data_IF_332457482486
#
_entry.id   IF_332457482486
#
_cell.length_a   1.000
_cell.length_b   1.000
_cell.length_c   1.000
_cell.angle_alpha   90.00
_cell.angle_beta   90.00
_cell.angle_gamma   90.00
#
_symmetry.space_group_name_H-M   'P 1'
#
loop_
_entity.id
_entity.type
_entity.pdbx_description
1 polymer ?
#
# COMPACT_ATOMS: atom_id res chain seq x y z
N UNK A 1 -20.25 13.53 -31.11
CA UNK A 1 -20.11 12.88 -29.95
C UNK A 1 -19.92 13.43 -28.99
N UNK A 2 -20.83 14.37 -28.40
CA UNK A 2 -21.32 14.96 -27.48
C UNK A 2 -21.18 14.40 -26.10
N UNK A 3 -21.57 13.38 -25.44
CA UNK A 3 -21.84 12.41 -24.65
C UNK A 3 -20.94 11.74 -24.28
N UNK A 4 -19.82 11.05 -23.99
CA UNK A 4 -18.97 10.65 -23.72
C UNK A 4 -19.74 8.73 -24.12
N UNK A 5 -19.89 9.01 -24.56
CA UNK A 5 -20.94 7.32 -25.04
C UNK A 5 -20.23 6.85 -26.54
N UNK A 6 -18.43 6.62 -26.24
CA UNK A 6 -17.61 6.36 -27.08
C UNK A 6 -18.15 5.34 -28.01
N UNK A 7 -18.74 3.88 -27.28
CA UNK A 7 -19.23 2.60 -27.76
C UNK A 7 -20.17 2.85 -28.62
N UNK A 8 -21.54 3.58 -28.51
CA UNK A 8 -22.66 4.62 -29.02
C UNK A 8 -22.05 4.78 -30.07
N UNK A 9 -21.08 5.68 -30.07
CA UNK A 9 -20.28 6.21 -31.42
C UNK A 9 -19.65 5.69 -32.24
N UNK A 10 -19.09 4.94 -32.04
CA UNK A 10 -18.18 3.60 -32.77
C UNK A 10 -19.70 2.39 -33.18
N UNK A 11 -20.40 2.30 -32.79
CA UNK A 11 -21.51 1.97 -33.81
C UNK A 11 -22.14 2.53 -34.39
N UNK A 12 -22.51 3.62 -34.52
CA UNK A 12 -22.91 4.76 -35.40
C UNK A 12 -22.06 4.90 -36.70
N UNK A 13 -20.66 5.28 -36.48
CA UNK A 13 -20.27 5.34 -37.49
C UNK A 13 -19.83 4.41 -38.02
N UNK A 14 -19.55 3.08 -37.52
CA UNK A 14 -19.35 1.51 -38.23
C UNK A 14 -21.05 0.92 -38.91
N UNK A 15 -22.01 1.71 -38.81
CA UNK A 15 -22.85 1.64 -39.68
C UNK A 15 -22.77 2.62 -40.81
N UNK A 16 -22.03 3.68 -40.62
CA UNK A 16 -21.82 4.58 -41.63
C UNK A 16 -20.93 3.98 -42.38
N UNK A 17 -20.02 3.43 -42.40
CA UNK A 17 -18.98 3.27 -43.46
C UNK A 17 -19.39 1.64 -43.88
N UNK A 18 -20.48 1.16 -43.02
CA UNK A 18 -21.54 -0.36 -44.40
C UNK A 18 -21.83 0.32 -45.24
N UNK A 19 -22.75 1.17 -45.10
CA UNK A 19 -23.63 2.08 -45.53
C UNK A 19 -22.50 2.71 -46.79
N UNK A 20 -21.81 3.10 -46.67
CA UNK A 20 -20.53 4.20 -47.47
C UNK A 20 -18.92 3.93 -47.15
N UNK A 21 -18.37 2.52 -47.85
CA UNK A 21 -17.35 2.20 -47.60
C UNK A 21 -16.33 3.06 -48.48
N UNK A 22 -16.46 3.73 -49.37
CA UNK A 22 -15.70 4.95 -49.64
C UNK A 22 -14.98 5.83 -48.42
N UNK A 23 -16.10 5.97 -47.30
CA UNK A 23 -15.94 6.98 -46.58
C UNK A 23 -14.76 7.09 -46.15
N UNK A 24 -13.55 7.09 -46.35
CA UNK A 24 -12.31 6.88 -46.03
C UNK A 24 -11.90 7.27 -44.43
N UNK A 25 -12.49 8.78 -44.23
CA UNK A 25 -12.02 9.68 -43.48
C UNK A 25 -12.72 9.03 -41.83
N UNK A 26 -14.03 8.55 -42.18
CA UNK A 26 -14.93 7.67 -41.01
C UNK A 26 -14.30 6.14 -41.13
N UNK A 27 -13.61 6.00 -41.90
CA UNK A 27 -12.63 4.07 -41.59
C UNK A 27 -11.83 4.48 -40.63
N UNK A 28 -10.82 5.44 -41.10
CA UNK A 28 -9.92 5.58 -40.16
C UNK A 28 -10.02 5.99 -38.62
N UNK A 29 -10.97 6.88 -38.57
CA UNK A 29 -11.03 7.23 -37.43
C UNK A 29 -11.74 6.26 -36.64
N UNK A 30 -12.30 5.22 -36.91
CA UNK A 30 -12.91 4.17 -36.41
C UNK A 30 -12.01 3.24 -36.30
N UNK A 31 -10.54 2.82 -36.68
CA UNK A 31 -9.34 2.70 -36.96
C UNK A 31 -8.76 3.35 -35.47
N UNK A 32 -8.69 3.90 -35.59
CA UNK A 32 -8.03 4.67 -33.87
C UNK A 32 -8.85 4.87 -32.83
N UNK A 33 -10.24 4.92 -33.08
CA UNK A 33 -11.38 4.65 -32.08
C UNK A 33 -11.08 3.02 -31.12
N UNK A 34 -10.89 1.92 -31.90
CA UNK A 34 -11.00 0.52 -31.74
C UNK A 34 -9.56 0.31 -30.74
N UNK A 35 -8.85 0.91 -31.69
CA UNK A 35 -7.37 0.91 -31.42
C UNK A 35 -6.99 1.25 -30.11
N UNK A 36 -6.93 2.78 -29.82
CA UNK A 36 -6.15 3.61 -28.75
C UNK A 36 -7.21 3.76 -27.74
N UNK A 37 -8.77 3.91 -27.72
CA UNK A 37 -9.83 4.25 -27.00
C UNK A 37 -10.32 3.03 -26.69
N UNK A 38 -10.52 2.38 -27.18
CA UNK A 38 -11.35 0.78 -26.95
C UNK A 38 -10.51 -0.26 -26.39
N UNK A 39 -9.08 -0.41 -27.01
CA UNK A 39 -8.41 -1.47 -27.03
C UNK A 39 -8.62 -2.82 -27.80
N UNK A 40 -8.82 -2.30 -29.02
CA UNK A 40 -9.13 -3.39 -29.54
C UNK A 40 -8.68 -3.59 -31.45
N UNK A 41 -7.75 -3.77 -30.60
CA UNK A 41 -6.32 -4.20 -31.97
C UNK A 41 -6.77 -4.97 -33.02
N UNK A 42 -7.86 -5.45 -33.29
CA UNK A 42 -7.95 -6.45 -34.29
C UNK A 42 -8.94 -5.58 -35.40
N UNK A 43 -10.03 -4.92 -34.24
CA UNK A 43 -11.10 -4.79 -35.13
C UNK A 43 -10.83 -2.86 -35.56
N UNK A 44 -9.72 -2.04 -34.78
CA UNK A 44 -8.56 -0.91 -35.54
C UNK A 44 -8.01 -1.23 -36.69
N UNK A 45 -7.22 -2.95 -36.86
CA UNK A 45 -6.47 -3.03 -37.94
C UNK A 45 -7.89 -3.30 -39.08
N UNK A 46 -9.02 -4.25 -38.86
CA UNK A 46 -9.81 -4.60 -40.29
C UNK A 46 -10.37 -2.71 -40.87
N UNK A 47 -10.72 -1.85 -39.72
CA UNK A 47 -10.55 -0.86 -40.74
C UNK A 47 -9.70 0.09 -41.29
N UNK A 48 -9.02 0.06 -41.38
CA UNK A 48 -7.86 0.62 -41.63
C UNK A 48 -7.57 -0.63 -43.16
N UNK A 49 -8.04 -1.79 -43.03
CA UNK A 49 -7.38 -2.64 -44.26
C UNK A 49 -8.76 -2.27 -45.21
N UNK A 50 -9.96 -2.23 -44.92
CA UNK A 50 -11.03 -1.75 -45.35
C UNK A 50 -10.66 -0.18 -46.29
N UNK A 51 -10.05 0.36 -45.40
CA UNK A 51 -9.86 1.72 -46.17
C UNK A 51 -9.00 1.80 -47.44
N UNK A 52 -8.10 0.93 -47.23
CA UNK A 52 -7.08 0.30 -48.02
C UNK A 52 -7.23 -0.48 -48.97
N UNK A 53 -8.72 -1.75 -48.87
CA UNK A 53 -8.81 -1.99 -49.92
C UNK A 53 -9.81 -0.71 -50.39
N UNK A 54 -10.32 0.25 -50.65
CA UNK A 54 -11.43 1.20 -51.14
C UNK A 54 -10.57 1.71 -51.94
N UNK A 55 -9.33 2.49 -51.27
CA UNK A 55 -8.30 2.94 -52.15
C UNK A 55 -6.78 2.92 -52.13
N UNK A 56 -6.16 2.21 -52.29
CA UNK A 56 -4.61 1.49 -52.50
C UNK A 56 -3.71 2.40 -52.29
N UNK A 57 -3.81 3.41 -52.94
CA UNK A 57 -2.83 5.13 -52.86
C UNK A 57 -3.36 5.73 -52.04
N UNK A 58 -4.37 5.77 -50.44
CA UNK A 58 -4.19 6.42 -50.13
C UNK A 58 -3.31 6.53 -48.97
N UNK A 59 -2.88 7.91 -48.69
CA UNK A 59 -1.52 7.94 -48.24
C UNK A 59 -2.21 8.44 -46.79
N UNK A 60 -2.90 8.88 -45.83
CA UNK A 60 -3.51 8.68 -44.85
C UNK A 60 -3.97 7.30 -44.39
N UNK A 61 -4.20 6.48 -44.87
CA UNK A 61 -4.94 5.31 -44.45
C UNK A 61 -3.08 4.46 -44.66
N UNK A 62 -2.39 4.75 -45.38
CA UNK A 62 -1.14 3.91 -45.72
C UNK A 62 -0.59 4.41 -44.18
N UNK A 63 -0.28 5.63 -43.92
CA UNK A 63 -0.01 5.68 -43.11
C UNK A 63 -0.56 5.62 -41.35
N UNK A 64 -2.01 5.51 -41.28
CA UNK A 64 -2.64 4.95 -39.92
C UNK A 64 -2.53 3.37 -40.16
N UNK A 65 -2.26 2.37 -41.34
CA UNK A 65 -2.10 1.16 -41.39
C UNK A 65 -0.87 0.96 -40.89
N UNK A 66 0.44 1.72 -41.10
CA UNK A 66 1.79 1.06 -40.80
C UNK A 66 2.05 1.60 -39.48
N UNK A 67 1.39 2.80 -38.71
CA UNK A 67 1.24 3.11 -37.35
C UNK A 67 0.89 2.05 -36.40
N UNK A 68 -0.43 2.24 -36.91
CA UNK A 68 -0.90 0.65 -35.95
C UNK A 68 -0.48 -0.52 -36.22
N UNK A 69 -0.42 -1.12 -37.22
CA UNK A 69 0.40 -2.48 -37.49
C UNK A 69 1.76 -2.67 -36.62
N UNK A 70 2.55 -1.29 -36.41
CA UNK A 70 4.13 -1.52 -35.57
C UNK A 70 3.67 -1.42 -34.50
N UNK A 71 2.75 -0.83 -33.49
CA UNK A 71 2.00 -1.19 -32.75
C UNK A 71 1.45 -2.66 -31.98
N UNK A 72 0.58 -2.76 -32.71
CA UNK A 72 0.37 -3.63 -32.78
C UNK A 72 1.19 -5.13 -32.99
N UNK A 73 2.39 -4.97 -33.32
CA UNK A 73 3.73 -6.12 -33.00
C UNK A 73 4.16 -5.97 -31.97
N UNK A 74 4.84 -4.63 -31.61
CA UNK A 74 4.98 -4.49 -30.08
C UNK A 74 4.38 -5.08 -28.71
N UNK A 75 2.61 -4.97 -28.98
CA UNK A 75 2.06 -4.89 -28.18
C UNK A 75 1.76 -6.46 -27.76
N UNK A 76 1.93 -7.50 -29.40
CA UNK A 76 2.39 -9.20 -29.45
C UNK A 76 3.34 -9.53 -28.87
N UNK A 77 4.59 -8.20 -29.25
CA UNK A 77 5.49 -9.04 -28.10
C UNK A 77 5.67 -8.63 -26.28
N UNK A 78 4.94 -7.94 -25.97
CA UNK A 78 4.98 -7.80 -24.56
C UNK A 78 3.78 -8.91 -24.52
N UNK A 79 2.94 -9.05 -25.00
CA UNK A 79 1.92 -10.46 -24.73
C UNK A 79 3.17 -11.37 -24.49
N UNK A 80 3.79 -11.97 -25.35
CA UNK A 80 4.88 -12.93 -25.49
C UNK A 80 5.56 -12.87 -24.12
N UNK A 81 6.30 -12.33 -24.25
CA UNK A 81 7.39 -11.59 -22.43
C UNK A 81 6.67 -11.85 -21.84
N UNK A 82 5.11 -11.57 -21.17
CA UNK A 82 4.62 -11.47 -20.09
C UNK A 82 3.88 -12.84 -19.78
N UNK A 83 3.48 -13.07 -20.83
CA UNK A 83 3.49 -15.00 -20.52
C UNK A 83 4.74 -15.98 -20.21
N UNK A 84 5.77 -15.41 -20.53
CA UNK A 84 6.49 -16.16 -20.23
C UNK A 84 7.83 -15.41 -18.92
N UNK A 85 6.76 -14.78 -18.37
CA UNK A 85 7.01 -13.94 -17.12
C UNK A 85 8.59 -13.13 -16.99
N UNK A 86 8.70 -12.67 -18.53
CA UNK A 86 10.20 -11.91 -18.73
C UNK A 86 9.91 -10.48 -18.25
N UNK A 87 9.42 -10.47 -16.45
CA UNK A 87 9.21 -9.11 -16.18
C UNK A 87 10.22 -7.70 -16.26
N UNK A 88 11.45 -8.23 -16.55
CA UNK A 88 12.28 -6.87 -17.02
C UNK A 88 12.47 -6.24 -18.32
N UNK A 89 12.29 -7.61 -19.40
CA UNK A 89 11.66 -7.09 -20.66
C UNK A 89 10.22 -6.25 -21.10
N UNK A 90 9.22 -6.72 -20.31
CA UNK A 90 8.05 -6.20 -20.16
C UNK A 90 8.30 -4.62 -19.38
N UNK A 91 8.94 -4.09 -18.13
CA UNK A 91 9.53 -2.94 -18.01
C UNK A 91 9.51 -2.58 -18.77
N UNK A 92 11.31 -2.86 -19.28
CA UNK A 92 11.66 -1.94 -20.46
C UNK A 92 10.74 -1.50 -21.83
N UNK A 93 10.04 -2.17 -22.27
CA UNK A 93 9.00 -2.20 -23.14
C UNK A 93 7.97 -1.27 -23.09
N UNK A 94 7.36 -0.89 -21.55
CA UNK A 94 6.28 -0.13 -21.42
C UNK A 94 6.62 0.84 -20.94
N UNK A 95 7.65 1.22 -19.85
CA UNK A 95 8.15 2.31 -19.01
C UNK A 95 9.41 1.64 -18.93
N UNK A 96 10.62 2.24 -20.24
CA UNK A 96 11.87 2.10 -19.72
C UNK A 96 12.56 2.98 -19.14
N UNK A 97 13.93 2.82 -17.78
CA UNK A 97 14.61 3.96 -16.91
C UNK A 97 14.45 5.52 -18.37
N UNK A 98 14.42 5.54 -18.99
CA UNK A 98 14.79 6.58 -19.63
C UNK A 98 13.39 7.35 -19.76
N UNK A 99 12.39 6.92 -19.47
CA UNK A 99 10.97 7.65 -19.34
C UNK A 99 11.07 8.42 -20.97
N UNK A 100 11.06 7.26 -22.10
CA UNK A 100 11.91 7.74 -23.67
C UNK A 100 11.68 6.33 -23.91
N UNK A 101 10.80 6.45 -25.27
CA UNK A 101 10.67 5.68 -26.11
C UNK A 101 10.28 4.21 -25.98
N UNK A 102 8.99 4.50 -24.47
CA UNK A 102 8.45 3.23 -23.97
C UNK A 102 6.54 3.44 -24.38
N UNK A 103 6.21 1.76 -24.24
CA UNK A 103 5.08 1.68 -25.14
C UNK A 103 3.86 2.67 -24.47
N UNK A 104 4.09 3.04 -23.53
CA UNK A 104 3.10 3.82 -22.19
C UNK A 104 3.27 5.26 -23.15
N UNK A 105 4.36 5.79 -23.24
CA UNK A 105 4.89 7.35 -23.65
C UNK A 105 4.13 7.23 -25.19
N UNK A 106 4.84 6.00 -26.41
CA UNK A 106 4.28 6.29 -27.30
C UNK A 106 2.76 6.05 -27.74
N UNK A 107 1.92 5.29 -26.77
CA UNK A 107 0.58 5.61 -27.17
C UNK A 107 0.10 6.81 -26.21
N UNK A 108 0.97 7.59 -25.32
CA UNK A 108 0.27 8.73 -24.46
C UNK A 108 0.14 9.57 -26.09
N UNK A 109 1.23 10.11 -26.59
CA UNK A 109 1.67 10.56 -27.82
C UNK A 109 0.29 10.34 -28.88
N UNK A 110 0.45 9.35 -29.29
CA UNK A 110 -0.57 9.04 -29.90
C UNK A 110 -2.20 9.19 -29.79
N UNK A 111 -2.70 9.07 -28.75
CA UNK A 111 -4.01 9.16 -28.16
C UNK A 111 -4.18 10.04 -28.17
N UNK A 112 -3.19 11.46 -27.59
CA UNK A 112 -3.10 13.05 -27.29
C UNK A 112 -3.27 13.75 -28.79
N UNK A 113 -2.51 13.39 -30.07
CA UNK A 113 -2.96 13.49 -31.14
C UNK A 113 -4.03 13.42 -31.74
N UNK A 114 -4.32 12.07 -31.12
CA UNK A 114 -5.98 11.17 -31.68
C UNK A 114 -7.41 11.80 -31.26
N UNK A 115 -7.29 12.40 -29.77
CA UNK A 115 -8.47 13.21 -29.05
C UNK A 115 -8.47 14.43 -29.95
N UNK A 116 -7.06 14.99 -29.63
CA UNK A 116 -7.51 16.53 -30.20
C UNK A 116 -8.09 16.52 -31.85
N UNK A 117 -7.29 15.91 -32.86
CA UNK A 117 -7.74 15.60 -34.30
C UNK A 117 -9.28 15.08 -34.21
N UNK A 118 -9.84 14.10 -33.42
CA UNK A 118 -11.06 13.80 -33.75
C UNK A 118 -12.12 14.60 -32.20
N UNK A 119 -11.77 15.73 -32.35
CA UNK A 119 -12.42 16.16 -30.87
C UNK A 119 -13.16 15.51 -30.00
N UNK A 120 -12.00 14.73 -29.28
CA UNK A 120 -13.10 14.04 -28.56
C UNK A 120 -12.26 14.60 -26.75
N UNK A 121 -13.56 14.41 -26.49
CA UNK A 121 -13.49 15.47 -24.65
C UNK A 121 -11.89 14.61 -24.48
N UNK A 122 -10.60 14.90 -23.78
CA UNK A 122 -9.85 14.67 -22.78
C UNK A 122 -10.09 14.03 -21.72
N UNK A 123 -11.73 14.12 -20.82
CA UNK A 123 -11.92 13.33 -19.81
C UNK A 123 -12.47 11.39 -20.17
N UNK A 124 -12.09 11.37 -21.24
CA UNK A 124 -12.22 10.05 -22.29
C UNK A 124 -10.69 9.29 -21.79
N UNK A 125 -10.63 8.04 -20.96
CA UNK A 125 -9.29 7.44 -21.16
C UNK A 125 -8.81 6.22 -22.08
N UNK A 126 -7.88 6.22 -22.65
CA UNK A 126 -7.76 5.36 -23.71
C UNK A 126 -7.51 3.81 -22.54
N UNK A 127 -8.13 3.17 -23.08
CA UNK A 127 -8.21 1.66 -22.43
C UNK A 127 -6.90 1.11 -22.94
N UNK A 128 -6.31 1.49 -23.83
CA UNK A 128 -5.43 0.93 -24.18
C UNK A 128 -3.91 1.03 -23.23
N UNK A 129 -3.79 2.84 -23.21
CA UNK A 129 -2.96 3.39 -22.41
C UNK A 129 -3.62 2.61 -20.91
N UNK A 130 -4.33 2.35 -19.86
CA UNK A 130 -4.76 1.94 -18.96
C UNK A 130 -4.31 0.21 -19.17
N UNK A 131 -4.60 -0.32 -20.03
CA UNK A 131 -4.07 -1.79 -20.28
C UNK A 131 -2.83 -1.84 -20.09
N UNK A 132 -2.13 -0.57 -20.76
CA UNK A 132 -0.12 -0.46 -20.58
C UNK A 132 0.46 -0.38 -19.29
N UNK A 133 -0.74 0.12 -18.80
CA UNK A 133 -0.30 0.26 -16.84
C UNK A 133 -0.72 -0.43 -16.09
N UNK A 134 -1.72 -1.24 -16.42
CA UNK A 134 -2.18 -2.23 -15.80
C UNK A 134 -0.80 -3.42 -15.85
N UNK A 135 -0.49 -3.91 -16.82
CA UNK A 135 0.99 -4.46 -17.35
C UNK A 135 2.10 -3.94 -16.62
N UNK A 136 2.49 -2.49 -16.64
CA UNK A 136 3.53 -1.79 -15.47
C UNK A 136 3.01 -2.32 -14.02
N UNK A 137 2.35 -2.54 -13.64
CA UNK A 137 2.12 -2.78 -12.09
C UNK A 137 2.09 -3.91 -12.03
N UNK A 138 1.90 -5.34 -13.05
CA UNK A 138 2.19 -6.48 -12.24
C UNK A 138 3.77 -6.35 -12.74
N UNK A 139 4.39 -6.14 -13.76
CA UNK A 139 6.18 -6.15 -14.35
C UNK A 139 6.45 -5.47 -13.09
N UNK A 140 6.28 -4.42 -12.34
CA UNK A 140 7.03 -4.03 -11.51
C UNK A 140 6.98 -4.34 -9.89
N UNK A 141 6.02 -4.66 -9.88
CA UNK A 141 5.49 -5.28 -8.71
C UNK A 141 6.54 -7.18 -8.83
N UNK A 142 6.10 -7.87 -9.47
CA UNK A 142 7.64 -8.90 -9.60
C UNK A 142 9.00 -8.39 -9.83
N UNK A 143 9.08 -7.14 -9.94
CA UNK A 143 10.75 -6.72 -10.05
C UNK A 143 10.67 -5.89 -8.70
N UNK A 144 9.77 -5.58 -7.94
CA UNK A 144 9.66 -5.07 -6.51
C UNK A 144 10.21 -3.71 -6.82
N UNK A 145 9.84 -3.21 -8.07
CA UNK A 145 9.90 -1.74 -8.12
C UNK A 145 8.73 -0.73 -7.24
N UNK A 146 8.29 -0.62 -6.31
CA UNK A 146 7.16 0.02 -5.57
C UNK A 146 6.96 0.82 -6.20
N UNK A 147 7.56 2.08 -6.31
CA UNK A 147 7.37 3.01 -6.33
C UNK A 147 6.72 3.44 -8.00
N UNK A 148 7.16 2.85 -8.50
CA UNK A 148 6.21 2.49 -9.87
C UNK A 148 5.04 1.71 -9.65
N UNK A 149 4.76 0.71 -9.22
CA UNK A 149 3.65 0.42 -9.13
C UNK A 149 2.51 1.30 -8.46
N UNK A 150 3.16 2.29 -7.39
CA UNK A 150 2.32 3.73 -6.82
C UNK A 150 2.25 4.65 -8.02
N UNK A 151 3.05 4.86 -8.67
CA UNK A 151 3.25 5.62 -9.94
C UNK A 151 1.81 5.05 -11.03
N UNK A 152 1.83 3.96 -11.78
CA UNK A 152 0.99 3.38 -12.45
C UNK A 152 -0.62 2.73 -11.78
N UNK A 153 -0.25 2.32 -10.79
CA UNK A 153 -1.98 2.20 -10.36
C UNK A 153 -2.83 3.35 -9.79
N UNK A 154 -2.40 4.30 -10.10
CA UNK A 154 -3.27 5.52 -10.02
C UNK A 154 -3.67 5.69 -11.39
N UNK A 155 -3.08 5.91 -12.13
CA UNK A 155 -3.77 5.58 -13.73
C UNK A 155 -5.15 4.70 -14.31
N UNK A 156 -4.61 3.47 -13.52
CA UNK A 156 -5.45 2.77 -13.75
C UNK A 156 -7.06 2.83 -12.93
N UNK A 157 -6.66 2.78 -11.75
CA UNK A 157 -7.58 3.64 -10.63
C UNK A 157 -8.44 4.56 -11.09
N UNK A 158 -7.61 5.72 -11.76
CA UNK A 158 -8.09 7.04 -12.09
C UNK A 158 -9.44 6.13 -13.22
N UNK A 159 -9.17 5.45 -14.30
CA UNK A 159 -9.99 4.93 -14.61
C UNK A 159 -11.32 3.79 -14.42
N UNK A 160 -10.74 2.59 -13.78
CA UNK A 160 -11.40 1.78 -13.61
C UNK A 160 -11.41 1.35 -11.69
N UNK A 161 -11.38 2.21 -10.70
CA UNK A 161 -11.21 2.39 -9.36
C UNK A 161 -11.14 1.19 -8.52
N UNK A 162 -12.18 -0.16 -9.17
CA UNK A 162 -12.83 -1.15 -8.76
C UNK A 162 -11.20 -2.76 -9.25
N UNK A 163 -10.09 -2.17 -10.05
CA UNK A 163 -9.59 -2.93 -10.43
C UNK A 163 -8.91 -3.73 -9.92
N UNK A 164 -9.17 -5.06 -9.36
CA UNK A 164 -9.16 -5.88 -8.21
C UNK A 164 -7.30 -6.39 -8.50
N UNK A 165 -6.52 -6.59 -9.26
CA UNK A 165 -5.33 -6.79 -9.55
C UNK A 165 -4.47 -5.82 -9.12
N UNK A 166 -4.94 -4.43 -9.67
CA UNK A 166 -4.54 -3.05 -9.32
C UNK A 166 -4.16 -2.67 -8.08
N UNK A 167 -5.33 -2.71 -7.30
CA UNK A 167 -5.77 -2.83 -5.88
C UNK A 167 -4.69 -3.55 -5.17
N UNK A 168 -4.80 -5.05 -5.46
CA UNK A 168 -3.88 -5.84 -5.37
C UNK A 168 -1.94 -5.44 -5.33
N UNK A 169 -1.94 -4.90 -6.61
CA UNK A 169 -0.77 -4.70 -6.47
C UNK A 169 0.08 -3.23 -5.51
N UNK A 170 -1.38 -2.39 -5.92
CA UNK A 170 -0.78 -0.89 -4.83
C UNK A 170 -0.87 -1.37 -3.26
N UNK A 171 -1.43 -2.14 -2.74
CA UNK A 171 -1.52 -2.64 -1.52
C UNK A 171 -0.38 -3.21 -1.34
N UNK A 172 0.78 -4.03 -2.02
CA UNK A 172 1.79 -4.57 -1.67
C UNK A 172 2.85 -3.72 -2.12
N UNK A 173 3.00 -2.88 -2.69
CA UNK A 173 3.58 -1.55 -2.71
C UNK A 173 3.75 -0.61 -1.88
N UNK A 174 2.39 -0.67 -1.38
CA UNK A 174 2.29 0.22 -0.51
C UNK A 174 2.62 -0.51 1.27
N UNK A 175 2.73 -1.56 1.61
CA UNK A 175 3.13 -2.43 2.46
C UNK A 175 4.02 -2.71 2.21
N UNK A 176 5.45 -3.09 1.53
CA UNK A 176 6.76 -2.94 1.20
C UNK A 176 7.43 -1.87 1.52
N UNK A 177 6.39 -0.35 1.10
CA UNK A 177 7.06 1.24 1.69
C UNK A 177 5.95 1.58 2.73
N UNK A 178 6.16 0.83 3.48
CA UNK A 178 5.69 1.63 4.94
C UNK A 178 4.47 2.35 5.42
N UNK A 179 3.73 2.70 3.88
CA UNK A 179 2.47 3.55 4.29
C UNK A 179 1.39 2.37 4.51
N UNK A 180 1.45 2.17 6.02
CA UNK A 180 0.44 1.32 6.55
C UNK A 180 -0.99 1.90 6.33
N UNK A 181 -1.06 2.87 6.89
CA UNK A 181 -2.84 4.52 6.57
C UNK A 181 -3.28 3.71 5.10
N UNK A 182 -2.61 3.84 3.88
CA UNK A 182 -2.96 4.07 2.89
C UNK A 182 -3.35 2.44 2.35
N UNK A 183 -2.48 1.65 2.94
CA UNK A 183 -2.74 -0.30 2.81
C UNK A 183 -3.86 -0.12 3.22
N UNK A 184 -4.10 0.22 4.55
CA UNK A 184 -5.15 -0.46 5.14
C UNK A 184 -7.02 0.62 4.77
N UNK A 185 -7.02 1.56 3.57
CA UNK A 185 -7.52 2.05 2.77
C UNK A 185 -7.98 1.32 2.09
N UNK A 186 -6.73 0.65 1.02
CA UNK A 186 -6.66 -0.07 -0.03
C UNK A 186 -7.19 -1.34 -0.02
N UNK A 187 -6.74 -2.55 1.35
CA UNK A 187 -7.24 -3.45 1.73
C UNK A 187 -8.85 -3.52 1.60
N UNK A 188 -8.82 -2.24 2.29
CA UNK A 188 -10.87 -2.33 3.01
C UNK A 188 -11.71 -1.89 1.52
N UNK A 189 -10.81 -1.17 0.14
CA UNK A 189 -11.78 -1.02 -0.78
C UNK A 189 -11.36 -2.87 -1.90
N UNK A 190 -10.36 -3.31 -1.54
CA UNK A 190 -9.83 -4.24 -1.90
C UNK A 190 -11.14 -5.53 -2.18
N UNK A 191 -11.60 -5.44 -0.69
CA UNK A 191 -12.36 -6.24 0.09
C UNK A 191 -13.95 -5.99 0.14
N UNK A 192 -14.15 -4.91 -0.42
CA UNK A 192 -15.56 -4.65 -1.04
C UNK A 192 -15.72 -5.11 -2.82
N UNK A 193 -14.59 -4.67 -3.45
CA UNK A 193 -14.72 -5.39 -4.64
C UNK A 193 -14.27 -6.52 -5.32
N UNK A 194 -13.44 -7.42 -4.49
CA UNK A 194 -12.54 -9.40 -4.80
C UNK A 194 -13.77 -9.91 -4.64
N UNK A 195 -15.44 -9.76 -4.33
CA UNK A 195 -15.97 -10.95 -4.64
C UNK A 195 -16.23 -11.89 -3.27
N UNK A 196 -16.81 -13.37 -3.42
CA UNK A 196 -16.72 -14.41 -3.41
C UNK A 196 -15.00 -14.90 -2.92
N UNK A 197 -14.55 -15.33 -4.62
CA UNK A 197 -13.85 -15.98 -5.01
C UNK A 197 -12.33 -15.25 -4.61
N UNK A 198 -12.04 -14.00 -4.88
CA UNK A 198 -10.71 -13.58 -4.04
C UNK A 198 -10.48 -13.60 -2.53
N UNK A 199 -11.65 -14.11 -1.86
CA UNK A 199 -11.43 -13.59 -0.02
C UNK A 199 -10.58 -13.85 0.91
N UNK A 200 -9.76 -15.49 -0.14
CA UNK A 200 -8.84 -15.72 0.17
C UNK A 200 -7.28 -15.20 -0.27
N UNK A 201 -7.09 -14.49 -1.07
CA UNK A 201 -5.74 -13.56 -1.16
C UNK A 201 -5.67 -12.18 -0.02
N UNK A 202 -6.89 -12.00 0.03
CA UNK A 202 -7.72 -10.47 0.72
C UNK A 202 -7.11 -10.88 1.88
N UNK A 203 -7.74 -11.80 2.96
CA UNK A 203 -7.03 -11.97 3.91
C UNK A 203 -6.29 -12.66 4.23
N UNK A 204 -5.30 -13.24 3.40
CA UNK A 204 -4.25 -13.25 3.55
C UNK A 204 -3.33 -11.45 3.58
N UNK A 205 -3.29 -11.10 2.45
CA UNK A 205 -3.28 -9.68 2.71
C UNK A 205 -3.44 -8.83 4.16
N UNK A 206 -4.78 -9.01 4.62
CA UNK A 206 -5.31 -8.23 5.92
C UNK A 206 -4.37 -8.74 6.87
N UNK A 207 -4.10 -9.91 7.09
CA UNK A 207 -2.84 -10.76 7.83
C UNK A 207 -1.57 -10.22 7.89
N UNK A 208 -0.91 -10.34 6.52
CA UNK A 208 0.54 -9.31 6.44
C UNK A 208 0.43 -7.81 6.91
N UNK A 209 -0.83 -6.88 6.65
CA UNK A 209 -0.72 -5.57 7.05
C UNK A 209 -0.95 -5.45 8.92
N UNK A 210 -1.70 -6.29 9.07
CA UNK A 210 -1.84 -6.28 10.70
C UNK A 210 -0.23 -6.94 11.12
N UNK A 211 0.02 -7.64 11.01
CA UNK A 211 1.68 -8.51 11.29
C UNK A 211 2.28 -6.98 11.19
N UNK A 212 2.59 -6.09 9.77
CA UNK A 212 2.90 -5.36 10.04
C UNK A 212 3.23 -4.02 10.90
N UNK A 213 1.93 -3.53 10.93
CA UNK A 213 1.12 -2.64 11.85
C UNK A 213 1.54 -3.02 13.17
N UNK A 214 1.87 -4.15 13.65
CA UNK A 214 1.56 -4.57 15.37
C UNK A 214 3.72 -4.40 15.05
N UNK A 215 4.11 -4.84 14.25
CA UNK A 215 5.48 -4.95 14.12
C UNK A 215 6.51 -3.38 14.18
N UNK A 216 5.46 -2.64 13.40
CA UNK A 216 5.76 -1.43 13.61
C UNK A 216 5.31 -0.40 14.86
N UNK A 217 4.03 -0.83 15.38
CA UNK A 217 4.00 -0.25 16.71
C UNK A 217 4.50 -0.74 17.77
N UNK A 218 5.19 -2.12 17.88
CA UNK A 218 5.79 -2.31 19.34
C UNK A 218 7.40 -2.01 19.58
N UNK A 219 7.14 -1.37 20.42
CA UNK A 219 8.16 -0.69 21.17
C UNK A 219 9.79 -1.68 21.30
N UNK A 220 10.70 -1.01 20.84
CA UNK A 220 12.09 -1.94 20.93
C UNK A 220 12.60 -1.41 22.30
N UNK A 221 12.25 -2.43 23.45
CA UNK A 221 12.67 -2.22 24.73
C UNK A 221 14.22 -2.09 24.90
N UNK A 222 14.85 -3.08 23.88
CA UNK A 222 16.34 -2.68 24.19
C UNK A 222 16.76 -1.44 23.66
N UNK A 223 16.62 -0.85 22.48
CA UNK A 223 16.48 0.46 22.29
C UNK A 223 16.13 1.46 23.56
N UNK A 224 14.93 1.32 23.68
CA UNK A 224 14.28 2.41 25.60
C UNK A 224 15.94 2.23 26.14
N UNK A 225 16.31 0.97 26.61
CA UNK A 225 17.73 0.75 27.61
C UNK A 225 18.52 1.54 26.98
N UNK A 226 18.42 1.53 25.78
CA UNK A 226 19.96 1.63 25.06
C UNK A 226 21.24 0.37 24.67
N UNK A 227 21.07 -0.76 24.98
CA UNK A 227 21.47 -2.10 25.14
C UNK A 227 21.32 -2.67 23.62
N UNK A 228 22.44 -3.60 23.67
CA UNK A 228 22.49 -4.82 22.59
C UNK A 228 21.32 -5.87 22.68
N UNK A 229 20.52 -6.60 22.06
CA UNK A 229 19.22 -7.87 22.31
C UNK A 229 20.27 -8.93 23.21
N UNK A 230 21.80 -9.16 22.57
CA UNK A 230 22.28 -10.23 23.26
C UNK A 230 22.54 -9.87 25.02
N UNK A 231 22.17 -8.78 25.24
CA UNK A 231 22.60 -8.20 26.68
C UNK A 231 22.78 -9.35 27.29
N UNK A 232 23.08 -9.12 28.94
CA UNK A 232 22.98 -10.12 30.06
C UNK A 232 21.80 -9.33 30.97
N UNK A 233 21.31 -10.53 31.64
CA UNK A 233 20.62 -9.80 32.64
C UNK A 233 20.72 -8.63 33.62
N UNK A 234 22.52 -8.89 33.56
CA UNK A 234 23.17 -7.66 34.76
C UNK A 234 23.49 -6.49 34.05
N UNK A 235 23.23 -6.56 32.99
CA UNK A 235 23.52 -5.11 31.70
C UNK A 235 22.31 -4.45 31.71
N UNK A 236 21.50 -5.49 31.66
CA UNK A 236 19.72 -4.81 31.48
C UNK A 236 19.55 -4.04 32.84
N UNK A 237 19.76 -4.73 34.16
CA UNK A 237 19.29 -4.02 35.47
C UNK A 237 20.58 -2.73 35.31
N UNK A 238 21.88 -2.60 34.96
CA UNK A 238 22.68 -1.58 35.19
C UNK A 238 21.65 -0.52 33.80
N UNK A 239 21.70 -0.76 32.84
CA UNK A 239 21.04 0.52 31.83
C UNK A 239 19.93 1.00 32.34
N UNK A 240 19.08 0.09 32.80
CA UNK A 240 17.69 0.56 33.41
C UNK A 240 17.94 1.79 34.66
N UNK A 241 18.87 1.49 35.25
CA UNK A 241 19.39 2.21 37.08
C UNK A 241 19.57 3.15 36.58
N UNK A 242 20.59 3.33 35.25
CA UNK A 242 21.57 4.61 34.49
C UNK A 242 20.61 5.20 33.95
N UNK A 243 19.27 5.01 33.04
CA UNK A 243 17.94 5.12 32.52
C UNK A 243 17.10 5.99 33.18
N UNK A 244 16.79 5.03 34.54
CA UNK A 244 15.96 5.51 35.68
C UNK A 244 16.39 7.20 36.30
N UNK A 245 17.82 7.22 36.28
CA UNK A 245 18.58 8.24 37.35
C UNK A 245 18.41 9.30 36.07
N UNK A 246 18.54 9.25 34.95
CA UNK A 246 19.04 10.40 33.47
C UNK A 246 17.51 10.79 33.49
N UNK A 247 16.17 9.94 33.88
CA UNK A 247 14.79 10.49 33.27
C UNK A 247 13.72 10.75 34.52
N UNK A 248 14.29 10.95 35.62
CA UNK A 248 13.62 10.83 36.41
C UNK A 248 12.76 12.48 37.15
N UNK A 249 11.67 12.16 36.68
CA UNK A 249 10.56 13.62 37.01
C UNK A 249 11.53 14.74 38.17
N UNK A 250 11.83 14.08 38.92
CA UNK A 250 11.68 14.94 40.22
C UNK A 250 14.09 15.57 40.00
N UNK A 251 14.58 15.07 39.11
CA UNK A 251 16.01 14.95 38.62
C UNK A 251 16.03 15.52 37.82
N UNK A 252 15.30 15.51 36.49
CA UNK A 252 15.70 15.84 35.42
C UNK A 252 15.09 17.51 35.51
N UNK A 253 16.49 18.32 34.30
CA UNK A 253 16.74 19.13 34.51
C UNK A 253 16.77 19.81 33.30
N UNK A 254 16.69 19.16 31.86
CA UNK A 254 16.53 19.38 30.44
C UNK A 254 15.12 19.89 30.03
N UNK A 255 15.02 20.67 28.64
CA UNK A 255 14.66 21.77 28.13
C UNK A 255 12.57 20.97 28.04
N UNK A 256 13.03 19.39 28.40
CA UNK A 256 11.75 18.99 28.41
C UNK A 256 10.24 19.06 28.73
N UNK A 257 8.93 19.01 28.62
CA UNK A 257 8.16 19.07 29.29
C UNK A 257 7.83 17.76 30.30
N UNK A 258 7.54 18.29 31.58
CA UNK A 258 7.48 17.25 32.38
C UNK A 258 6.39 16.26 32.35
N UNK A 259 5.74 15.63 31.56
CA UNK A 259 4.68 15.25 30.59
C UNK A 259 5.88 14.20 29.62
N UNK A 260 6.40 14.56 28.83
CA UNK A 260 6.91 14.16 28.38
C UNK A 260 8.26 13.08 29.06
N UNK A 261 8.68 13.43 30.07
CA UNK A 261 9.82 13.24 30.99
C UNK A 261 9.24 12.01 31.97
N UNK A 262 7.86 11.97 32.14
CA UNK A 262 7.01 11.12 32.77
C UNK A 262 6.88 9.71 31.68
N UNK A 263 6.74 10.29 30.54
CA UNK A 263 5.95 9.27 29.35
C UNK A 263 7.91 8.27 28.94
N UNK A 264 8.68 8.83 28.92
CA UNK A 264 10.04 8.69 28.89
C UNK A 264 10.18 7.71 30.19
N UNK A 265 9.94 8.03 31.42
CA UNK A 265 10.03 6.98 32.27
C UNK A 265 9.70 5.87 32.15
N UNK A 266 7.83 6.08 32.28
CA UNK A 266 7.18 5.20 31.77
C UNK A 266 7.28 3.84 30.98
N UNK A 267 8.32 4.40 29.84
CA UNK A 267 9.07 3.56 28.84
C UNK A 267 10.09 2.61 29.19
N UNK A 268 11.11 3.56 29.96
CA UNK A 268 11.97 2.73 30.47
C UNK A 268 11.58 2.00 31.77
N UNK A 269 10.48 1.70 32.92
CA UNK A 269 10.27 0.90 33.07
C UNK A 269 9.45 -0.42 32.98
N UNK A 270 8.85 0.19 31.55
CA UNK A 270 7.81 -0.79 30.49
C UNK A 270 8.98 -2.20 30.07
N UNK A 271 9.71 -1.20 29.68
CA UNK A 271 11.10 -1.73 28.91
C UNK A 271 12.01 -2.90 30.12
N UNK A 272 12.32 -2.39 31.20
CA UNK A 272 12.92 -3.23 32.30
C UNK A 272 12.20 -4.21 32.84
N UNK A 273 10.49 -4.23 33.20
CA UNK A 273 9.86 -5.07 33.40
C UNK A 273 9.91 -6.44 32.42
N UNK A 274 10.00 -5.88 30.99
CA UNK A 274 10.05 -7.24 29.78
C UNK A 274 11.10 -7.71 30.06
N UNK A 275 12.67 -7.18 30.01
CA UNK A 275 13.35 -7.80 29.75
C UNK A 275 14.29 -8.30 30.83
N UNK A 276 13.69 -7.69 32.41
CA UNK A 276 14.43 -8.29 33.45
C UNK A 276 13.59 -9.71 33.72
N UNK A 277 12.73 -10.22 33.40
CA UNK A 277 11.68 -11.62 33.25
C UNK A 277 12.12 -12.19 32.18
N UNK A 278 12.68 -13.71 32.51
CA UNK A 278 13.23 -14.93 31.35
C UNK A 278 12.42 -15.09 30.62
N UNK A 279 11.13 -15.00 31.09
CA UNK A 279 9.53 -15.21 30.48
C UNK A 279 9.22 -14.39 29.24
N UNK A 280 8.60 -13.67 30.29
CA UNK A 280 8.79 -11.99 29.19
C UNK A 280 9.76 -11.75 28.46
N UNK A 281 10.80 -11.36 28.79
CA UNK A 281 11.74 -11.65 27.60
C UNK A 281 11.90 -12.68 26.75
N UNK A 282 11.66 -13.91 26.80
CA UNK A 282 11.95 -15.07 25.73
C UNK A 282 10.54 -14.72 24.95
N UNK A 283 9.17 -14.32 25.31
CA UNK A 283 8.61 -14.01 24.56
C UNK A 283 8.16 -12.78 23.47
N UNK A 284 8.97 -11.83 23.58
CA UNK A 284 9.36 -11.00 23.50
C UNK A 284 9.94 -10.75 22.06
N UNK A 285 10.98 -11.79 22.47
CA UNK A 285 12.24 -12.24 21.59
C UNK A 285 11.40 -13.16 20.40
N UNK A 286 10.62 -13.63 20.88
CA UNK A 286 9.63 -14.90 19.61
C UNK A 286 8.78 -13.73 19.02
N UNK A 287 8.50 -12.38 19.22
CA UNK A 287 7.73 -11.43 18.82
C UNK A 287 6.32 -11.45 18.93
N UNK A 288 6.18 -11.91 20.54
CA UNK A 288 5.08 -11.81 21.62
C UNK A 288 5.37 -10.88 22.33
N UNK A 289 4.43 -9.66 22.21
CA UNK A 289 4.50 -8.57 23.31
C UNK A 289 3.85 -8.23 24.52
N UNK A 290 4.54 -9.32 25.95
CA UNK A 290 3.41 -9.21 26.51
C UNK A 290 2.61 -8.21 26.94
N UNK A 291 2.85 -6.76 26.97
CA UNK A 291 2.55 -5.25 27.42
C UNK A 291 1.84 -4.74 26.53
N UNK A 292 1.51 -5.27 24.91
CA UNK A 292 1.18 -4.56 23.88
C UNK A 292 -0.52 -5.28 23.88
N UNK A 293 -1.43 -3.71 23.93
CA UNK A 293 -2.84 -3.81 24.51
C UNK A 293 -3.70 -4.39 23.31
N UNK A 294 -3.19 -5.22 21.85
CA UNK A 294 -3.71 -5.51 20.97
C UNK A 294 -3.20 -7.21 21.20
N UNK A 295 -2.44 -7.47 22.09
CA UNK A 295 -2.49 -9.37 21.82
C UNK A 295 -3.02 -10.05 22.71
N UNK A 296 -4.44 -9.63 23.36
CA UNK A 296 -5.39 -9.66 23.83
C UNK A 296 -6.72 -10.41 22.73
N UNK A 297 -6.43 -10.89 21.59
CA UNK A 297 -7.09 -11.27 20.70
C UNK A 297 -6.58 -12.17 19.63
N UNK A 298 -6.93 -13.49 20.44
CA UNK A 298 -6.80 -14.98 19.92
C UNK A 298 -6.22 -16.34 19.92
N UNK A 299 -6.60 -16.78 21.22
CA UNK A 299 -5.96 -18.10 21.59
C UNK A 299 -6.97 -18.85 22.50
N UNK A 300 -7.69 -20.00 22.67
CA UNK A 300 -8.74 -20.24 23.29
C UNK A 300 -7.74 -20.95 24.50
N UNK A 301 -7.16 -20.76 25.33
CA UNK A 301 -6.42 -21.50 26.37
C UNK A 301 -5.34 -21.60 27.48
N UNK A 302 -5.38 -19.63 27.48
CA UNK A 302 -4.63 -19.48 29.41
C UNK A 302 -5.24 -18.57 30.20
N UNK A 303 -4.98 -18.78 31.22
CA UNK A 303 -5.56 -18.92 32.62
C UNK A 303 -4.88 -17.52 33.21
N UNK A 304 -5.22 -16.60 33.49
CA UNK A 304 -4.27 -15.92 34.75
C UNK A 304 -4.60 -14.54 34.33
N UNK A 305 -5.38 -13.59 35.16
CA UNK A 305 -5.54 -11.82 35.04
C UNK A 305 -4.07 -11.49 35.71
N UNK A 306 -3.49 -10.49 35.12
CA UNK A 306 -2.89 -9.29 36.04
C UNK A 306 -3.20 -7.63 35.51
N UNK A 307 -4.05 -7.17 35.91
CA UNK A 307 -3.69 -5.45 35.88
C UNK A 307 -3.68 -5.07 34.56
N UNK A 308 -4.65 -4.08 34.02
CA UNK A 308 -4.12 -3.17 33.35
C UNK A 308 -4.17 -1.96 33.96
N UNK A 309 -2.77 -1.31 33.83
CA UNK A 309 -2.52 -0.43 35.11
C UNK A 309 -2.99 1.23 35.17
N UNK A 310 -3.72 1.34 34.01
CA UNK A 310 -4.87 2.40 33.57
C UNK A 310 -6.32 2.60 34.50
N UNK A 311 -6.58 1.29 35.47
CA UNK A 311 -8.21 1.52 35.80
C UNK A 311 -7.87 3.08 37.23
N UNK A 312 -8.09 3.92 36.45
CA UNK A 312 -8.43 5.31 37.50
C UNK A 312 -9.73 4.75 38.67
N UNK A 313 -9.25 4.04 39.76
CA UNK A 313 -10.38 3.66 40.32
C UNK A 313 -10.21 4.73 41.60
N UNK A 314 -11.36 5.50 41.58
CA UNK A 314 -11.44 6.51 42.30
C UNK A 314 -11.91 6.15 43.64
N UNK A 315 -11.60 5.99 44.70
CA UNK A 315 -12.10 5.85 46.30
C UNK A 315 -11.75 4.70 47.09
N UNK A 316 -10.72 4.94 47.98
CA UNK A 316 -10.97 3.70 49.14
C UNK A 316 -9.48 3.02 49.22
N UNK A 317 -9.11 3.53 50.00
CA UNK A 317 -7.75 3.09 50.58
C UNK A 317 -7.42 1.56 51.50
N UNK A 318 -6.85 1.31 49.99
CA UNK A 318 -6.33 -0.25 50.57
C UNK A 318 -4.75 -0.92 50.40
N UNK A 319 -3.62 -1.00 51.84
CA UNK A 319 -2.17 -1.41 51.75
C UNK A 319 -2.08 -2.09 50.34
N UNK A 320 -1.30 -1.85 49.94
CA UNK A 320 0.15 -2.20 48.89
C UNK A 320 0.20 -3.33 49.82
N UNK A 321 0.40 -4.60 49.70
CA UNK A 321 1.32 -5.71 49.97
C UNK A 321 2.68 -6.54 48.94
N UNK A 322 3.69 -5.93 49.46
CA UNK A 322 5.11 -6.61 48.83
C UNK A 322 5.93 -7.64 49.60
N UNK A 323 5.38 -8.72 48.83
CA UNK A 323 6.06 -10.12 49.14
C UNK A 323 7.19 -10.12 48.23
N UNK A 324 8.52 -10.20 49.17
CA UNK A 324 9.68 -10.25 49.29
C UNK A 324 9.54 -11.77 49.53
N UNK A 325 10.39 -12.85 49.04
CA UNK A 325 10.96 -13.62 49.69
C UNK A 325 12.35 -13.58 50.23
N UNK A 326 12.26 -13.60 51.50
CA UNK A 326 13.21 -14.04 52.54
C UNK A 326 13.15 -13.00 54.03
N UNK A 327 12.04 -13.42 54.73
CA UNK A 327 12.08 -13.30 56.12
C UNK A 327 12.29 -12.33 57.06
N UNK A 328 12.06 -11.12 56.35
CA UNK A 328 11.69 -9.89 56.82
C UNK A 328 10.55 -8.98 56.85
N UNK A 329 9.51 -8.93 57.37
CA UNK A 329 8.75 -7.91 57.46
C UNK A 329 9.25 -6.50 57.94
N UNK A 330 8.71 -5.41 56.95
CA UNK A 330 9.21 -4.01 57.19
C UNK A 330 7.68 -3.77 56.48
N UNK A 331 6.67 -2.40 57.77
CA UNK A 331 5.42 -2.23 57.22
C UNK A 331 6.01 -0.63 57.39
N UNK A 332 5.99 -0.11 55.88
CA UNK A 332 6.03 1.87 56.25
C UNK A 332 3.97 2.18 56.38
N UNK A 333 4.29 2.85 57.10
CA UNK A 333 2.98 3.80 57.36
C UNK A 333 3.21 4.94 57.10
N UNK A 334 2.58 5.60 55.85
CA UNK A 334 2.79 7.18 55.83
C UNK A 334 1.62 7.66 56.58
N UNK A 335 2.02 8.30 57.35
CA UNK A 335 1.10 8.90 58.07
C UNK A 335 0.53 10.52 57.34
N UNK A 336 -0.72 10.52 56.86
CA UNK A 336 -1.41 11.70 56.38
C UNK A 336 -1.55 12.73 57.84
N UNK A 337 -0.73 14.25 58.16
CA UNK A 337 -0.61 14.74 58.68
C UNK A 337 -1.58 16.05 57.62
N UNK A 338 -2.51 15.67 58.22
CA UNK A 338 -3.54 17.74 58.10
C UNK A 338 -3.21 18.09 59.19
N UNK A 339 -2.35 19.17 59.42
CA UNK A 339 -2.45 20.42 60.32
C UNK A 339 -2.82 21.31 59.87
N UNK A 340 -4.18 21.93 60.21
CA UNK A 340 -4.64 23.33 60.05
C UNK A 340 -4.47 23.97 61.04
N UNK A 341 -4.09 25.47 61.04
CA UNK A 341 -3.59 26.91 61.46
C UNK A 341 -4.71 27.46 61.58
N UNK A 342 -5.05 28.13 62.95
CA UNK A 342 -5.81 28.85 62.92
C UNK A 342 -5.92 30.41 62.94
N UNK A 343 -6.89 31.32 62.77
CA UNK A 343 -6.17 33.35 62.52
C UNK A 343 -6.18 33.65 62.03
#
# INVERSE_FOLDING_TARGET
MLAGDIEGATADLGRLVRIHPGDLETQNLLADMHFLVLNEAAQGLEHVRACLKSDPDNKTCKGTYTRLRTLDRKLAKLSEDRTKSKWNACNRAIAPASGKDGLLTEVDVMYAEFILRAEIPATVPSKLAAYLAEVACESCSHTKKWDKVLEHSKRVLDADADNVDVLGYQFDAQLETEQLDQAQNTINQLEQVAGHDGSARVRERRMQLERKKRAASRKDYYKILGIERDATQSEVKRAFRKMAQQWHPDRYRGDLPKEEVENKMAEINLANEVLTDEEKRAQYDQGHDPNDPTSGTGGPGDFGGFNSPFGFQQGGGKPVFFQQGSGKQFSFQFGGGSGGFPF
#
